data_IF_088969774970
#
_entry.id   IF_088969774970
#
_cell.length_a   1.000
_cell.length_b   1.000
_cell.length_c   1.000
_cell.angle_alpha   90.00
_cell.angle_beta   90.00
_cell.angle_gamma   90.00
#
_symmetry.space_group_name_H-M   'P 1'
#
loop_
_entity.id
_entity.type
_entity.pdbx_description
1 polymer ?
#
# COMPACT_ATOMS: atom_id res chain seq x y z
N UNK A 1 -12.14 21.02 -39.15
CA UNK A 1 -10.79 20.57 -39.75
C UNK A 1 -10.53 20.12 -38.28
N UNK A 2 -10.09 18.82 -38.43
CA UNK A 2 -9.80 18.74 -36.80
C UNK A 2 -7.83 18.75 -37.06
N UNK A 3 -7.79 19.60 -36.53
CA UNK A 3 -6.06 20.05 -36.41
C UNK A 3 -5.02 18.65 -36.30
N UNK A 4 -4.16 18.62 -37.09
CA UNK A 4 -2.95 17.85 -36.96
C UNK A 4 -2.62 17.29 -35.27
N UNK A 5 -2.78 18.50 -34.35
CA UNK A 5 -2.64 18.84 -33.42
C UNK A 5 -3.58 17.86 -31.86
N UNK A 6 -4.84 17.45 -32.71
CA UNK A 6 -5.62 16.83 -31.83
C UNK A 6 -5.16 15.32 -32.34
N UNK A 7 -5.02 14.48 -33.29
CA UNK A 7 -4.72 13.73 -33.85
C UNK A 7 -3.67 12.73 -33.32
N UNK A 8 -2.15 13.83 -33.22
CA UNK A 8 -0.87 13.21 -32.79
C UNK A 8 -1.29 13.32 -30.98
N UNK A 9 -1.92 14.39 -30.38
CA UNK A 9 -1.83 14.03 -28.98
C UNK A 9 -3.27 12.66 -28.41
N UNK A 10 -4.17 12.41 -29.17
CA UNK A 10 -4.76 11.08 -29.23
C UNK A 10 -3.83 9.94 -29.86
N UNK A 11 -2.93 9.82 -30.33
CA UNK A 11 -1.83 9.14 -30.59
C UNK A 11 -0.79 8.49 -29.72
N UNK A 12 -0.35 9.70 -29.27
CA UNK A 12 0.73 9.88 -28.04
C UNK A 12 -0.06 9.03 -26.80
N UNK A 13 -1.31 9.33 -26.69
CA UNK A 13 -2.18 9.10 -25.31
C UNK A 13 -2.28 7.22 -25.45
N UNK A 14 -2.64 6.61 -26.87
CA UNK A 14 -3.00 5.32 -26.73
C UNK A 14 -1.39 4.92 -27.07
N UNK A 15 -0.41 5.29 -27.45
CA UNK A 15 0.90 4.81 -27.61
C UNK A 15 1.67 4.44 -26.53
N UNK A 16 1.25 5.23 -25.52
CA UNK A 16 1.91 4.77 -24.00
C UNK A 16 1.20 4.11 -23.33
N UNK A 17 -0.14 3.44 -23.57
CA UNK A 17 -0.86 2.45 -23.28
C UNK A 17 0.08 1.43 -23.95
N UNK A 18 0.69 1.13 -25.47
CA UNK A 18 0.25 -0.16 -26.20
C UNK A 18 2.11 -0.37 -25.49
N UNK A 19 2.80 0.61 -25.70
CA UNK A 19 4.54 0.36 -25.14
C UNK A 19 4.79 -0.50 -24.52
N UNK A 20 3.99 -0.34 -23.32
CA UNK A 20 3.61 -1.43 -21.94
C UNK A 20 3.11 -2.59 -21.76
N UNK A 21 2.40 -2.82 -23.06
CA UNK A 21 1.03 -4.28 -23.05
C UNK A 21 2.28 -5.32 -22.83
N UNK A 22 3.48 -5.49 -23.37
CA UNK A 22 3.83 -6.19 -23.61
C UNK A 22 5.43 -6.42 -22.95
N UNK A 23 5.11 -5.31 -21.97
CA UNK A 23 6.26 -5.69 -20.86
C UNK A 23 6.76 -6.77 -20.26
N UNK A 24 7.86 -7.40 -19.93
CA UNK A 24 7.72 -8.61 -19.79
C UNK A 24 8.62 -7.74 -17.96
N UNK A 25 8.13 -8.50 -17.14
CA UNK A 25 8.68 -8.69 -15.83
C UNK A 25 9.58 -8.13 -15.66
N UNK A 26 10.97 -8.41 -15.89
CA UNK A 26 12.57 -8.50 -15.91
C UNK A 26 12.74 -7.18 -16.65
N UNK A 27 11.93 -6.36 -16.90
CA UNK A 27 12.13 -5.49 -18.56
C UNK A 27 11.71 -3.70 -17.31
N UNK A 28 11.18 -4.25 -16.03
CA UNK A 28 10.07 -3.02 -15.59
C UNK A 28 11.41 -1.96 -14.46
N UNK A 29 12.40 -2.62 -14.47
CA UNK A 29 13.73 -2.12 -13.40
C UNK A 29 14.18 -1.14 -14.58
N UNK A 30 14.87 -1.62 -15.77
CA UNK A 30 15.62 -1.28 -16.65
C UNK A 30 14.90 0.17 -17.38
N UNK A 31 13.65 -0.09 -17.33
CA UNK A 31 12.99 1.42 -17.86
C UNK A 31 12.82 1.78 -16.79
N UNK A 32 12.42 1.96 -15.51
CA UNK A 32 12.53 3.19 -14.55
C UNK A 32 13.75 3.73 -14.44
N UNK A 33 14.87 3.01 -14.51
CA UNK A 33 16.26 3.29 -14.59
C UNK A 33 16.23 4.79 -16.12
N UNK A 34 15.81 3.97 -16.96
CA UNK A 34 15.77 5.12 -17.89
C UNK A 34 15.29 6.08 -17.23
N UNK A 35 13.82 6.13 -17.21
CA UNK A 35 12.77 7.00 -17.42
C UNK A 35 13.60 7.93 -16.15
N UNK A 36 13.83 8.01 -15.31
CA UNK A 36 14.69 8.37 -13.76
C UNK A 36 15.77 9.00 -14.44
N UNK A 37 16.74 8.59 -15.46
CA UNK A 37 17.59 9.27 -15.94
C UNK A 37 17.29 10.42 -17.42
N UNK A 38 16.13 10.25 -17.67
CA UNK A 38 15.43 11.26 -18.53
C UNK A 38 15.02 12.50 -17.40
N UNK A 39 14.63 12.44 -16.54
CA UNK A 39 14.43 13.17 -15.00
C UNK A 39 15.36 14.07 -14.82
N UNK A 40 16.74 12.98 -14.61
CA UNK A 40 17.53 14.09 -14.10
C UNK A 40 18.46 14.73 -14.92
N UNK A 41 18.42 14.70 -16.70
CA UNK A 41 19.02 14.86 -17.40
C UNK A 41 18.09 15.98 -18.09
N UNK A 42 16.83 16.21 -18.15
CA UNK A 42 16.19 16.86 -19.29
C UNK A 42 15.87 18.21 -19.04
N UNK A 43 16.18 19.42 -19.42
CA UNK A 43 15.77 20.43 -18.98
C UNK A 43 14.39 20.95 -19.88
N UNK A 44 13.27 19.88 -20.67
CA UNK A 44 12.18 20.10 -21.33
C UNK A 44 10.90 19.75 -20.48
N UNK A 45 10.24 20.75 -19.58
CA UNK A 45 9.17 20.40 -19.26
C UNK A 45 8.30 19.38 -19.71
N UNK A 46 7.95 19.00 -20.99
CA UNK A 46 7.10 18.57 -21.81
C UNK A 46 7.71 16.86 -21.48
N UNK A 47 9.35 16.60 -21.83
CA UNK A 47 9.71 15.57 -21.97
C UNK A 47 9.67 14.96 -20.30
N UNK A 48 10.00 15.73 -19.34
CA UNK A 48 9.74 15.42 -17.74
C UNK A 48 8.27 15.26 -17.73
N UNK A 49 7.42 15.75 -18.06
CA UNK A 49 6.20 15.80 -17.73
C UNK A 49 5.79 13.91 -18.49
N UNK A 50 6.07 13.90 -19.37
CA UNK A 50 6.16 12.62 -20.04
C UNK A 50 6.24 11.52 -19.24
N UNK A 51 7.94 11.84 -18.68
CA UNK A 51 8.78 10.71 -17.89
C UNK A 51 8.26 10.32 -16.48
N UNK A 52 7.40 11.37 -16.03
CA UNK A 52 6.97 11.04 -14.93
C UNK A 52 5.39 10.52 -15.18
N UNK A 53 4.83 11.15 -16.11
CA UNK A 53 3.60 10.10 -16.29
C UNK A 53 4.17 8.73 -16.24
N UNK A 54 5.05 8.48 -17.02
CA UNK A 54 5.39 6.50 -17.33
C UNK A 54 5.57 6.33 -16.43
N UNK A 55 6.43 7.20 -15.28
CA UNK A 55 6.61 5.91 -14.17
C UNK A 55 5.68 5.77 -13.47
N UNK A 56 4.37 6.90 -13.28
CA UNK A 56 3.00 6.49 -12.23
C UNK A 56 2.66 4.96 -13.45
N UNK A 57 2.44 5.33 -14.48
CA UNK A 57 2.45 3.87 -15.17
C UNK A 57 2.96 2.76 -15.02
N UNK A 58 4.37 2.89 -14.36
CA UNK A 58 5.44 1.48 -14.49
C UNK A 58 5.05 1.01 -13.00
N UNK A 59 4.77 1.90 -11.92
CA UNK A 59 4.86 1.73 -10.76
C UNK A 59 3.21 1.65 -10.20
N UNK A 60 2.45 1.29 -11.11
CA UNK A 60 0.92 0.84 -10.72
C UNK A 60 0.69 -0.10 -11.19
N UNK A 61 1.46 -0.59 -12.30
CA UNK A 61 1.18 -2.06 -12.95
C UNK A 61 1.49 -2.80 -12.25
N UNK A 62 0.32 -3.81 -11.95
CA UNK A 62 0.27 -4.96 -11.24
C UNK A 62 1.39 -6.06 -11.77
N UNK A 63 1.63 -6.10 -13.01
CA UNK A 63 2.98 -7.01 -13.72
C UNK A 63 4.16 -6.61 -13.24
N UNK A 64 4.71 -5.38 -12.72
CA UNK A 64 5.74 -4.67 -11.97
C UNK A 64 5.68 -5.60 -10.39
N UNK A 65 6.87 -6.35 -10.71
CA UNK A 65 7.13 -6.64 -9.48
C UNK A 65 7.62 -6.28 -8.29
N UNK A 66 7.91 -5.05 -8.71
CA UNK A 66 8.37 -3.69 -8.01
C UNK A 66 7.37 -2.81 -7.94
N UNK A 67 5.95 -3.17 -7.63
CA UNK A 67 5.12 -1.88 -7.80
C UNK A 67 4.85 -1.33 -6.88
N UNK A 68 4.62 0.17 -6.43
CA UNK A 68 4.38 1.12 -5.84
C UNK A 68 3.64 1.86 -5.73
N UNK A 69 1.62 2.08 -5.51
CA UNK A 69 0.96 2.62 -5.41
C UNK A 69 1.63 4.10 -4.86
N UNK A 70 1.99 4.26 -3.79
CA UNK A 70 2.75 5.62 -3.11
C UNK A 70 3.72 6.60 -3.82
N UNK A 71 5.30 5.84 -4.89
CA UNK A 71 5.19 6.44 -5.67
C UNK A 71 5.00 6.52 -7.09
N UNK A 72 4.07 5.45 -7.48
CA UNK A 72 2.84 5.83 -8.99
C UNK A 72 2.65 7.19 -8.45
N UNK A 73 1.59 7.18 -7.48
CA UNK A 73 1.25 8.80 -6.61
C UNK A 73 1.65 9.85 -6.69
N UNK A 74 3.24 9.66 -6.07
CA UNK A 74 3.88 11.20 -6.63
C UNK A 74 4.36 11.55 -7.53
N UNK A 75 4.75 10.16 -8.52
CA UNK A 75 4.51 11.02 -9.74
C UNK A 75 3.65 11.17 -10.40
N UNK A 76 2.32 11.17 -10.14
CA UNK A 76 1.12 11.69 -11.33
C UNK A 76 0.79 13.52 -10.56
N UNK A 77 1.55 13.63 -9.15
CA UNK A 77 1.29 14.99 -8.67
C UNK A 77 2.73 16.05 -9.07
N UNK A 78 3.75 14.98 -9.61
CA UNK A 78 4.67 15.70 -10.16
C UNK A 78 4.41 16.35 -11.76
N UNK A 79 3.67 15.47 -12.49
CA UNK A 79 3.03 15.43 -13.91
C UNK A 79 1.73 16.97 -13.96
N UNK A 80 1.21 16.55 -12.83
CA UNK A 80 0.13 17.59 -12.57
C UNK A 80 0.44 19.31 -12.56
N UNK A 81 1.79 19.30 -11.56
CA UNK A 81 2.46 20.49 -11.44
C UNK A 81 2.96 20.60 -13.18
N UNK A 82 3.91 19.91 -13.85
CA UNK A 82 4.77 20.26 -15.01
C UNK A 82 3.62 20.03 -16.13
N UNK A 83 2.33 19.46 -16.39
CA UNK A 83 1.21 19.66 -17.33
C UNK A 83 -0.08 20.04 -16.52
N UNK A 84 -0.40 21.17 -16.29
CA UNK A 84 -1.73 21.40 -15.26
C UNK A 84 -2.34 21.32 -16.63
N UNK A 85 -2.47 21.41 -17.57
CA UNK A 85 -3.80 21.08 -19.00
C UNK A 85 -4.38 20.14 -19.01
N UNK A 86 -3.12 18.75 -18.97
CA UNK A 86 -3.15 17.19 -18.84
C UNK A 86 -3.91 16.48 -17.90
N UNK A 87 -3.74 17.42 -16.67
CA UNK A 87 -4.19 16.89 -15.19
C UNK A 87 -5.58 16.78 -15.44
N UNK A 88 -6.41 17.99 -15.60
CA UNK A 88 -7.62 18.01 -15.93
C UNK A 88 -8.35 17.63 -16.59
N UNK A 89 -7.89 16.76 -17.70
CA UNK A 89 -8.41 15.38 -18.47
C UNK A 89 -9.79 14.17 -17.01
N UNK A 90 -10.09 13.92 -17.60
CA UNK A 90 -11.13 13.45 -16.84
C UNK A 90 -10.41 11.71 -16.17
N UNK A 91 -9.61 11.15 -17.34
CA UNK A 91 -8.87 9.82 -17.66
C UNK A 91 -7.94 10.19 -16.21
N UNK A 92 -7.41 10.93 -16.03
CA UNK A 92 -6.14 11.40 -15.41
C UNK A 92 -6.76 11.36 -13.93
N UNK A 93 -7.95 12.55 -13.66
CA UNK A 93 -8.09 12.37 -12.69
C UNK A 93 -8.91 11.19 -12.12
N UNK A 94 -9.92 10.67 -12.65
CA UNK A 94 -9.98 9.60 -12.57
C UNK A 94 -8.98 8.08 -11.87
N UNK A 95 -8.29 8.14 -12.85
CA UNK A 95 -6.91 7.50 -12.53
C UNK A 95 -6.17 7.51 -10.97
N UNK A 96 -5.50 9.32 -11.31
CA UNK A 96 -5.12 9.83 -9.75
C UNK A 96 -6.33 9.52 -8.70
N UNK A 97 -7.78 9.40 -8.74
CA UNK A 97 -8.77 9.45 -7.65
C UNK A 97 -8.38 7.87 -6.74
N UNK A 98 -8.57 6.93 -7.83
CA UNK A 98 -8.46 5.83 -8.16
C UNK A 98 -6.98 5.39 -7.37
N UNK A 99 -6.16 5.99 -7.58
CA UNK A 99 -4.76 5.13 -6.84
C UNK A 99 -4.78 6.05 -5.33
N UNK A 100 -5.19 7.02 -5.12
CA UNK A 100 -5.52 7.60 -3.95
C UNK A 100 -6.33 6.61 -2.75
N UNK A 101 -7.43 6.28 -3.24
CA UNK A 101 -8.04 5.43 -2.45
C UNK A 101 -7.35 3.98 -2.26
N UNK A 102 -6.46 3.08 -3.40
CA UNK A 102 -5.99 1.94 -3.68
C UNK A 102 -4.60 2.34 -2.67
N UNK A 103 -3.88 3.37 -2.18
CA UNK A 103 -3.13 3.71 -1.22
C UNK A 103 -3.52 3.85 0.51
N UNK A 104 -4.89 4.57 0.14
CA UNK A 104 -5.30 4.73 1.54
C UNK A 104 -5.78 3.50 1.91
N UNK A 105 -6.25 2.07 1.10
CA UNK A 105 -6.68 0.87 1.47
C UNK A 105 -5.30 -0.09 2.35
N UNK A 106 -4.64 0.24 1.43
CA UNK A 106 -2.64 -0.29 1.47
C UNK A 106 -2.87 0.41 3.20
N UNK A 107 -3.11 1.69 3.55
CA UNK A 107 -2.42 2.14 4.65
C UNK A 107 -3.15 0.96 5.89
N UNK A 108 -4.03 1.16 5.58
CA UNK A 108 -5.76 0.46 6.36
C UNK A 108 -5.67 -0.88 6.47
N UNK A 109 -5.17 -1.13 5.53
CA UNK A 109 -4.58 -2.89 5.72
C UNK A 109 -3.59 -3.28 7.03
N UNK A 110 -2.59 -2.35 6.63
CA UNK A 110 -1.39 -2.62 7.90
C UNK A 110 -1.47 -2.19 9.07
N UNK A 111 -2.66 -1.19 8.83
CA UNK A 111 -2.71 -0.60 10.42
C UNK A 111 -4.05 -2.15 11.16
N UNK A 112 -4.30 -2.31 10.16
CA UNK A 112 -5.64 -3.66 10.85
C UNK A 112 -4.46 -4.91 10.80
N UNK A 113 -3.41 -4.89 10.30
CA UNK A 113 -2.46 -5.96 10.42
C UNK A 113 -1.70 -5.61 12.18
N UNK A 114 -1.32 -4.62 12.37
CA UNK A 114 -0.44 -4.47 13.50
C UNK A 114 -1.56 -4.31 14.67
N UNK A 115 -3.20 -4.21 14.52
CA UNK A 115 -4.02 -4.00 15.31
C UNK A 115 -3.71 -5.71 15.49
N UNK A 116 -4.19 -6.47 14.99
CA UNK A 116 -4.25 -8.02 15.09
C UNK A 116 -3.71 -9.04 15.63
N UNK A 117 -1.56 -8.15 15.52
CA UNK A 117 -0.66 -9.11 16.45
C UNK A 117 -0.78 -8.29 17.71
N UNK A 118 -1.36 -7.08 17.78
CA UNK A 118 -1.37 -6.57 19.22
C UNK A 118 -2.24 -7.51 20.02
N UNK A 119 -3.70 -7.52 19.38
CA UNK A 119 -4.56 -8.33 19.91
C UNK A 119 -4.35 -10.12 20.11
N UNK A 120 -3.61 -10.53 19.22
CA UNK A 120 -3.21 -11.91 19.63
C UNK A 120 -2.13 -11.90 20.58
N UNK A 121 -1.28 -11.22 20.75
CA UNK A 121 -0.25 -10.61 21.97
C UNK A 121 -1.01 -10.40 22.98
N UNK A 122 -2.25 -9.54 23.33
CA UNK A 122 -2.71 -9.47 24.34
C UNK A 122 -3.49 -10.88 24.93
N UNK A 123 -4.47 -11.77 24.37
CA UNK A 123 -4.68 -13.06 24.04
C UNK A 123 -4.20 -13.36 24.45
N UNK A 124 -2.72 -14.06 24.34
CA UNK A 124 -2.27 -15.28 25.18
C UNK A 124 -1.73 -14.38 26.41
N UNK A 125 -1.41 -13.35 26.69
CA UNK A 125 -0.84 -12.66 27.64
C UNK A 125 -2.35 -13.02 28.86
N UNK A 126 -3.39 -12.88 28.59
CA UNK A 126 -4.56 -13.10 29.18
C UNK A 126 -5.00 -14.69 29.51
N UNK A 127 -4.67 -15.39 28.35
CA UNK A 127 -4.94 -16.67 28.81
C UNK A 127 -3.73 -17.59 29.50
N UNK A 128 -2.44 -16.86 29.84
CA UNK A 128 -1.47 -17.50 31.25
C UNK A 128 -2.21 -17.03 32.14
N UNK A 129 -2.71 -15.24 32.24
CA UNK A 129 -3.19 -15.12 33.66
C UNK A 129 -4.37 -16.08 34.18
N UNK A 130 -5.58 -16.07 32.94
CA UNK A 130 -6.69 -16.97 33.80
C UNK A 130 -6.23 -18.36 34.28
N UNK A 131 -4.84 -18.73 33.45
CA UNK A 131 -4.10 -20.44 34.04
C UNK A 131 -3.67 -19.87 35.15
N UNK A 132 -2.94 -18.91 35.66
CA UNK A 132 -2.64 -18.69 36.70
C UNK A 132 -3.78 -18.70 37.52
N UNK A 133 -4.71 -17.93 38.17
CA UNK A 133 -6.11 -17.54 38.83
C UNK A 133 -6.86 -18.90 38.99
N UNK A 134 -6.79 -19.97 37.73
CA UNK A 134 -7.43 -20.91 37.98
C UNK A 134 -6.46 -21.70 38.74
N UNK A 135 -5.38 -22.01 38.91
CA UNK A 135 -4.17 -22.46 39.72
C UNK A 135 -4.16 -21.98 41.38
N UNK A 136 -4.15 -21.02 41.44
CA UNK A 136 -4.60 -19.97 42.83
C UNK A 136 -5.42 -20.62 43.39
N UNK A 137 -7.11 -20.45 42.64
CA UNK A 137 -8.41 -20.90 43.00
C UNK A 137 -8.45 -22.60 43.89
N UNK A 138 -7.53 -23.25 42.56
CA UNK A 138 -7.99 -25.16 42.63
C UNK A 138 -6.70 -24.92 44.64
N UNK A 139 -5.94 -24.26 44.43
CA UNK A 139 -4.98 -24.51 45.65
C UNK A 139 -5.91 -23.74 47.20
N UNK A 140 -6.51 -22.30 47.18
CA UNK A 140 -7.22 -21.95 47.50
C UNK A 140 -8.31 -22.89 48.23
N UNK A 141 -9.04 -23.41 47.43
CA UNK A 141 -10.10 -24.93 47.87
C UNK A 141 -9.80 -26.04 48.53
N UNK A 142 -8.02 -26.16 47.95
CA UNK A 142 -7.48 -27.06 48.83
C UNK A 142 -7.04 -26.86 50.21
N UNK A 143 -6.87 -25.60 50.53
CA UNK A 143 -6.68 -24.85 51.84
C UNK A 143 -7.62 -24.91 52.77
N UNK A 144 -8.62 -24.84 52.14
CA UNK A 144 -10.16 -24.30 53.20
C UNK A 144 -10.69 -25.62 53.35
N UNK A 145 -10.58 -26.33 51.97
CA UNK A 145 -10.94 -28.40 53.04
C UNK A 145 -10.51 -28.86 54.04
N UNK A 146 -8.28 -28.64 54.27
CA UNK A 146 -7.42 -29.01 55.02
C UNK A 146 -7.97 -28.13 56.08
N UNK A 147 -8.27 -26.99 56.20
CA UNK A 147 -8.86 -25.96 57.42
C UNK A 147 -10.17 -26.75 58.21
N UNK A 148 -11.02 -27.12 57.20
CA UNK A 148 -12.40 -27.55 57.28
C UNK A 148 -11.98 -28.90 59.07
N UNK A 149 -11.41 -29.80 58.06
CA UNK A 149 -10.57 -30.80 58.30
C UNK A 149 -10.38 -30.80 59.72
N UNK A 150 -9.43 -30.10 59.76
CA UNK A 150 -8.55 -29.62 61.18
C UNK A 150 -9.48 -29.10 62.03
N UNK A 151 -10.02 -28.11 62.05
CA UNK A 151 -11.62 -27.65 62.84
C UNK A 151 -12.17 -28.95 63.50
N UNK A 152 -12.65 -29.80 62.45
CA UNK A 152 -13.83 -31.25 63.18
C UNK A 152 -12.88 -32.12 63.97
N UNK A 153 -11.38 -31.90 63.73
CA UNK A 153 -10.48 -33.20 64.44
C UNK A 153 -10.15 -32.58 65.86
N UNK A 154 -10.26 -30.96 66.31
CA UNK A 154 -10.10 -30.73 67.52
C UNK A 154 -11.45 -30.25 68.29
N UNK A 155 -12.56 -30.74 67.88
CA UNK A 155 -13.54 -30.95 68.88
C UNK A 155 -13.81 -32.55 68.90
#
# INVERSE_FOLDING_TARGET
>A
MITAQCAQKAFIQNYLYYEYENMQPADYQKEVERLHNVVQTSSNNSDLANAHLQLALLYSDYRNPAHDYNSALKELDTFASLDPKGSRKAYFQNWFRMLKEVVRADRSNDDIKEKEEQLKKELARLEKENAEIKEKLEQLKHLDIEMEEKRKMVK
#
